data_IF_328154174223
#
_entry.id   IF_328154174223
#
_cell.length_a   1.000
_cell.length_b   1.000
_cell.length_c   1.000
_cell.angle_alpha   90.00
_cell.angle_beta   90.00
_cell.angle_gamma   90.00
#
_symmetry.space_group_name_H-M   'P 1'
#
loop_
_entity.id
_entity.type
_entity.pdbx_description
1 polymer ?
#
# COMPACT_ATOMS: atom_id res chain seq x y z
N UNK A 1 -1.19 -9.70 13.54
CA UNK A 1 -0.98 -8.22 14.14
C UNK A 1 -1.22 -7.14 13.01
N UNK A 2 0.23 -7.25 11.65
CA UNK A 2 0.29 -6.68 10.67
C UNK A 2 -1.43 -6.13 9.76
N UNK A 3 -1.92 -7.16 9.45
CA UNK A 3 -3.75 -7.22 8.63
C UNK A 3 -4.37 -6.35 9.50
N UNK A 4 -4.61 -6.83 11.43
CA UNK A 4 -5.58 -6.17 11.63
C UNK A 4 -5.06 -4.35 11.92
N UNK A 5 -3.68 -3.87 12.03
CA UNK A 5 -3.45 -2.57 11.80
C UNK A 5 -4.07 -2.18 10.51
N UNK A 6 -3.61 -2.78 9.88
CA UNK A 6 -4.00 -1.97 8.38
C UNK A 6 -5.57 -1.89 7.92
N UNK A 7 -6.44 -3.10 8.43
CA UNK A 7 -8.04 -2.93 8.48
C UNK A 7 -8.41 -1.74 9.34
N UNK A 8 -7.64 -1.48 10.94
CA UNK A 8 -7.94 0.08 11.78
C UNK A 8 -7.24 1.35 10.94
N UNK A 9 -6.53 1.18 10.12
CA UNK A 9 -5.84 2.32 9.44
C UNK A 9 -7.22 2.57 8.61
N UNK A 10 -7.48 1.55 7.64
CA UNK A 10 -8.42 1.93 6.62
C UNK A 10 -9.44 1.89 7.20
N UNK A 11 -10.31 1.46 8.23
CA UNK A 11 -11.11 2.05 8.79
C UNK A 11 -11.14 3.59 9.53
N UNK A 12 -10.31 4.33 9.98
CA UNK A 12 -9.84 5.40 9.97
C UNK A 12 -9.84 6.61 9.01
N UNK A 13 -9.22 6.34 8.22
CA UNK A 13 -9.37 6.81 6.66
C UNK A 13 -10.83 6.97 6.25
N UNK A 14 -11.34 5.74 6.74
CA UNK A 14 -12.77 6.41 6.19
C UNK A 14 -13.64 7.25 6.78
N UNK A 15 -13.57 7.48 7.70
CA UNK A 15 -14.05 8.48 8.78
C UNK A 15 -13.64 9.77 8.24
N UNK A 16 -12.51 10.25 7.28
CA UNK A 16 -11.72 11.34 7.55
C UNK A 16 -12.59 12.00 6.19
N UNK A 17 -12.81 13.25 6.50
CA UNK A 17 -13.89 13.63 4.97
C UNK A 17 -12.75 14.34 3.84
N UNK A 18 -11.62 14.88 4.55
CA UNK A 18 -10.34 15.70 3.43
C UNK A 18 -9.23 14.89 3.85
N UNK A 19 -8.35 14.13 3.08
CA UNK A 19 -7.51 13.55 3.34
C UNK A 19 -5.76 14.15 3.34
N UNK A 20 -6.77 15.36 2.46
CA UNK A 20 -5.27 16.69 2.33
C UNK A 20 -5.03 17.32 3.42
N UNK A 21 -5.60 16.76 4.62
CA UNK A 21 -5.39 17.82 6.61
C UNK A 21 -4.34 16.78 6.48
N UNK A 22 -4.37 15.39 6.23
CA UNK A 22 -3.43 14.44 7.08
C UNK A 22 -2.06 14.81 6.76
N UNK A 23 -1.12 14.82 7.93
CA UNK A 23 0.26 15.05 7.85
C UNK A 23 1.15 13.66 8.58
N UNK A 24 1.97 13.00 7.96
CA UNK A 24 2.62 12.25 8.40
C UNK A 24 4.01 12.96 9.21
N UNK A 25 4.11 12.18 10.33
CA UNK A 25 5.15 12.97 10.66
C UNK A 25 5.92 11.39 11.29
N UNK A 26 6.98 11.62 10.63
CA UNK A 26 8.47 10.92 11.07
C UNK A 26 9.26 11.21 11.65
N UNK A 27 9.58 10.54 12.94
CA UNK A 27 10.25 10.78 14.25
C UNK A 27 12.31 9.53 13.92
N UNK A 28 13.19 10.58 13.62
CA UNK A 28 14.05 9.77 13.74
C UNK A 28 15.30 10.68 14.62
N UNK A 29 14.97 10.02 15.54
CA UNK A 29 16.23 9.94 16.43
C UNK A 29 16.13 11.23 17.46
N UNK A 30 14.70 11.73 17.62
CA UNK A 30 14.46 13.41 17.79
C UNK A 30 14.23 14.05 16.82
N UNK A 31 14.54 14.01 15.50
CA UNK A 31 14.26 15.10 14.52
C UNK A 31 12.84 14.65 14.48
N UNK A 32 11.76 15.45 13.86
CA UNK A 32 10.79 15.28 13.30
C UNK A 32 10.38 15.82 12.57
N UNK A 33 10.49 14.72 11.36
CA UNK A 33 9.66 15.68 10.09
C UNK A 33 8.37 15.33 9.39
N UNK A 34 7.41 16.26 9.11
CA UNK A 34 6.48 16.56 8.93
C UNK A 34 6.32 16.61 7.27
N UNK A 35 5.33 15.84 6.97
CA UNK A 35 5.12 15.45 5.22
C UNK A 35 3.84 15.51 4.74
N UNK A 36 3.24 16.57 3.85
CA UNK A 36 1.47 16.08 3.52
C UNK A 36 1.44 14.60 3.38
N UNK A 37 0.30 14.10 3.52
CA UNK A 37 -0.07 12.38 3.30
C UNK A 37 0.47 11.81 1.55
N UNK A 38 -0.09 12.64 0.68
CA UNK A 38 0.60 12.71 -0.68
C UNK A 38 1.48 11.88 -0.74
N UNK A 39 2.49 12.35 -0.03
CA UNK A 39 3.76 11.61 0.27
C UNK A 39 4.18 10.21 0.39
N UNK A 40 2.93 10.00 1.42
CA UNK A 40 2.83 8.22 1.26
C UNK A 40 2.66 7.18 0.44
N UNK A 41 1.24 8.04 -0.64
CA UNK A 41 1.09 7.48 -2.12
C UNK A 41 2.23 7.26 -2.89
N UNK A 42 2.64 8.68 -3.22
CA UNK A 42 4.08 8.82 -4.00
C UNK A 42 5.31 7.72 -3.72
N UNK A 43 5.78 7.57 -2.61
CA UNK A 43 7.05 7.02 -2.39
C UNK A 43 6.37 5.53 -1.71
N UNK A 44 6.32 5.04 -0.51
CA UNK A 44 6.06 4.20 0.01
C UNK A 44 5.14 2.95 -0.59
N UNK A 45 3.43 3.55 -1.15
CA UNK A 45 2.82 2.80 -1.61
C UNK A 45 3.33 2.67 -3.07
N UNK A 46 3.61 3.28 -3.87
CA UNK A 46 4.30 2.80 -5.44
C UNK A 46 5.33 2.57 -5.59
N UNK A 47 6.23 2.17 -3.91
CA UNK A 47 7.93 1.76 -4.17
C UNK A 47 7.30 -0.33 -3.74
N UNK A 48 6.10 -0.35 -3.41
CA UNK A 48 5.50 -1.88 -2.79
C UNK A 48 4.68 -1.87 -4.45
N UNK A 49 3.68 -0.94 -5.11
CA UNK A 49 3.46 -1.29 -6.29
C UNK A 49 4.74 -1.83 -7.27
N UNK A 50 6.07 -1.27 -7.30
CA UNK A 50 7.09 -0.98 -8.06
C UNK A 50 7.72 -2.89 -8.17
N UNK A 51 7.81 -3.02 -6.45
CA UNK A 51 8.05 -4.15 -6.23
C UNK A 51 7.02 -5.45 -6.29
N UNK A 52 5.87 -5.14 -6.72
CA UNK A 52 4.83 -6.54 -6.71
C UNK A 52 5.34 -6.99 -8.49
N UNK A 53 5.18 -6.08 -9.15
CA UNK A 53 5.81 -6.03 -10.22
C UNK A 53 7.10 -7.09 -10.67
N UNK A 54 8.45 -7.12 -9.77
CA UNK A 54 9.28 -7.70 -9.72
C UNK A 54 9.05 -9.38 -9.40
N UNK A 55 8.06 -9.40 -7.92
CA UNK A 55 7.47 -10.28 -8.02
C UNK A 55 6.08 -11.36 -9.03
N UNK A 56 5.58 -10.58 -9.28
CA UNK A 56 5.30 -11.13 -10.75
C UNK A 56 5.71 -12.06 -11.96
N UNK A 57 7.07 -11.16 -11.99
CA UNK A 57 7.91 -11.48 -13.05
C UNK A 57 8.59 -12.97 -12.83
N UNK A 58 8.95 -12.69 -11.38
CA UNK A 58 9.68 -14.00 -10.56
C UNK A 58 8.88 -15.08 -11.05
N UNK A 59 7.46 -14.89 -10.32
CA UNK A 59 6.49 -15.93 -10.50
C UNK A 59 6.31 -16.80 -11.79
N UNK A 60 5.96 -15.82 -12.95
CA UNK A 60 5.96 -16.32 -13.84
C UNK A 60 7.34 -17.20 -14.57
N UNK A 61 8.54 -17.29 -14.59
CA UNK A 61 9.66 -17.16 -14.56
C UNK A 61 9.80 -18.72 -14.34
N UNK A 62 10.08 -19.08 -13.27
CA UNK A 62 10.07 -20.27 -12.20
C UNK A 62 8.67 -21.07 -12.65
N UNK A 63 7.75 -20.69 -13.22
CA UNK A 63 6.39 -21.68 -13.75
C UNK A 63 5.71 -21.55 -13.10
N UNK A 64 5.58 -20.80 -11.77
CA UNK A 64 4.18 -20.58 -11.24
C UNK A 64 3.49 -18.97 -10.93
N UNK A 65 2.71 -18.77 -12.67
CA UNK A 65 1.85 -17.50 -12.67
C UNK A 65 0.91 -16.94 -11.87
N UNK A 66 0.40 -15.97 -11.96
CA UNK A 66 -0.69 -15.89 -11.15
C UNK A 66 -2.00 -16.73 -11.93
N UNK A 67 -3.09 -16.77 -11.08
CA UNK A 67 -4.29 -17.62 -12.05
C UNK A 67 -4.53 -16.53 -12.96
N UNK A 68 -5.08 -17.10 -14.16
CA UNK A 68 -5.70 -16.38 -15.05
C UNK A 68 -7.11 -15.95 -15.03
N UNK A 69 -7.95 -16.63 -13.70
CA UNK A 69 -8.88 -16.14 -13.64
C UNK A 69 -9.09 -14.89 -12.51
N UNK A 70 -8.22 -14.20 -12.32
CA UNK A 70 -7.97 -13.67 -10.75
C UNK A 70 -8.66 -12.17 -11.72
N UNK A 71 -9.39 -11.49 -11.22
CA UNK A 71 -9.93 -10.26 -11.15
C UNK A 71 -9.10 -9.11 -10.51
N UNK A 72 -8.42 -8.60 -10.73
CA UNK A 72 -7.71 -7.64 -9.53
C UNK A 72 -8.49 -6.35 -9.13
N UNK A 73 -9.27 -5.70 -10.06
CA UNK A 73 -10.43 -4.55 -9.74
C UNK A 73 -11.25 -5.33 -8.71
N UNK A 74 -11.73 -6.43 -8.82
CA UNK A 74 -12.83 -6.96 -8.14
C UNK A 74 -12.26 -7.67 -6.94
N UNK A 75 -11.06 -8.33 -7.14
CA UNK A 75 -10.16 -8.78 -6.04
C UNK A 75 -10.89 -10.27 -5.65
N UNK A 76 -11.55 -10.86 -6.72
CA UNK A 76 -12.14 -12.52 -7.10
C UNK A 76 -11.61 -13.04 -8.27
N UNK A 77 -11.86 -14.39 -7.77
CA UNK A 77 -11.29 -15.31 -8.59
C UNK A 77 -13.04 -15.36 -9.83
N UNK A 78 -13.01 -15.20 -10.92
CA UNK A 78 -13.88 -15.47 -11.92
C UNK A 78 -14.00 -16.50 -12.92
#
# INVERSE_FOLDING_TARGET
KSLNNLKYVFNKLKEIEDLSTLTITLNQGGNKMSFPFWNMINGPISDAIWHCGQVVTNRRASGNPINSKVNVFVGKTM
#
